data_IF_931500239238
#
_entry.id   IF_931500239238
#
_cell.length_a   1.000
_cell.length_b   1.000
_cell.length_c   1.000
_cell.angle_alpha   90.00
_cell.angle_beta   90.00
_cell.angle_gamma   90.00
#
_symmetry.space_group_name_H-M   'P 1'
#
loop_
_entity.id
_entity.type
_entity.pdbx_description
1 polymer ?
#
# COMPACT_ATOMS: atom_id res chain seq x y z
N UNK A 1 20.83 5.27 3.63
CA UNK A 1 19.34 5.08 4.10
C UNK A 1 18.52 5.16 2.27
N UNK A 2 18.71 6.53 2.02
CA UNK A 2 18.25 6.44 0.81
C UNK A 2 17.87 5.83 -0.08
N UNK A 3 18.79 4.62 -1.02
CA UNK A 3 18.58 3.71 -1.54
C UNK A 3 17.64 2.56 -1.23
N UNK A 4 17.52 2.37 -0.03
CA UNK A 4 16.85 1.07 0.34
C UNK A 4 15.22 1.93 -0.06
N UNK A 5 14.88 3.12 0.34
CA UNK A 5 13.60 4.13 0.62
C UNK A 5 13.29 3.58 -1.10
N UNK A 6 14.01 3.99 -2.05
CA UNK A 6 14.02 4.58 -3.25
C UNK A 6 13.69 2.99 -4.35
N UNK A 7 14.57 2.10 -3.77
CA UNK A 7 14.42 0.70 -4.13
C UNK A 7 13.17 -0.08 -3.90
N UNK A 8 12.73 0.59 -2.34
CA UNK A 8 11.08 0.03 -2.22
C UNK A 8 10.02 0.66 -3.00
N UNK A 9 10.20 1.74 -3.30
CA UNK A 9 8.89 2.48 -4.25
C UNK A 9 9.09 2.05 -5.29
N UNK A 10 10.48 2.02 -5.94
CA UNK A 10 10.23 1.40 -7.08
C UNK A 10 10.15 -0.15 -7.63
N UNK A 11 9.96 -1.02 -6.47
CA UNK A 11 9.71 -2.61 -6.25
C UNK A 11 8.16 -2.39 -6.41
N UNK A 12 7.90 -1.22 -5.37
CA UNK A 12 6.16 -1.61 -5.68
C UNK A 12 5.28 -0.79 -6.72
N UNK A 13 5.78 0.24 -7.62
CA UNK A 13 5.46 0.71 -8.58
C UNK A 13 5.51 -0.19 -10.04
N UNK A 14 6.70 -1.67 -10.16
CA UNK A 14 7.08 -2.32 -10.72
C UNK A 14 5.66 -3.28 -10.76
N UNK A 15 5.21 -3.33 -9.60
CA UNK A 15 3.83 -4.29 -9.53
C UNK A 15 2.49 -3.92 -9.83
N UNK A 16 2.59 -2.29 -9.20
CA UNK A 16 1.13 -1.35 -9.56
C UNK A 16 1.43 -0.53 -10.29
N UNK A 17 0.93 -0.88 -12.23
CA UNK A 17 0.94 0.25 -12.72
C UNK A 17 0.02 1.13 -12.57
N UNK A 18 0.10 2.32 -13.37
CA UNK A 18 -0.64 3.91 -13.31
C UNK A 18 -2.33 3.34 -13.52
N UNK A 19 -2.79 2.13 -14.51
CA UNK A 19 -3.99 1.85 -13.88
C UNK A 19 -4.54 0.77 -13.08
N UNK A 20 -3.46 0.74 -12.21
CA UNK A 20 -3.33 0.04 -11.19
C UNK A 20 -3.48 -1.83 -11.35
N UNK A 21 -3.48 -1.86 -12.22
CA UNK A 21 -3.33 -3.62 -12.55
C UNK A 21 -1.93 -4.27 -12.40
N UNK A 22 -2.08 -5.22 -11.67
CA UNK A 22 -0.84 -6.40 -11.23
C UNK A 22 -0.29 -6.42 -12.52
N UNK A 23 1.06 -6.44 -12.96
CA UNK A 23 1.81 -6.66 -13.78
C UNK A 23 2.57 -8.41 -13.33
N UNK A 24 2.20 -9.03 -13.85
CA UNK A 24 2.55 -10.46 -14.07
C UNK A 24 2.47 -11.50 -12.70
N UNK A 25 1.45 -12.72 -12.50
CA UNK A 25 1.68 -13.19 -11.63
C UNK A 25 2.95 -13.72 -10.96
N UNK A 26 3.22 -13.28 -10.17
CA UNK A 26 5.08 -13.59 -9.49
C UNK A 26 4.41 -13.73 -8.35
N UNK A 27 5.85 -14.08 -7.25
CA UNK A 27 5.68 -14.20 -5.89
C UNK A 27 5.50 -12.68 -5.36
N UNK A 28 5.92 -11.35 -5.92
CA UNK A 28 5.43 -10.50 -5.24
C UNK A 28 3.78 -10.02 -5.30
N UNK A 29 3.12 -10.57 -6.33
CA UNK A 29 1.73 -10.41 -6.75
C UNK A 29 1.04 -11.14 -5.24
N UNK A 30 1.21 -12.51 -5.13
CA UNK A 30 1.15 -12.97 -3.49
C UNK A 30 1.04 -12.13 -2.64
N UNK A 31 2.22 -11.46 -2.16
CA UNK A 31 2.55 -10.53 -1.48
C UNK A 31 1.54 -9.74 -0.82
N UNK A 32 1.35 -9.16 -2.24
CA UNK A 32 0.29 -7.86 -2.27
C UNK A 32 -1.11 -8.56 -1.97
N UNK A 33 -1.59 -9.43 -2.30
CA UNK A 33 -2.93 -10.13 -2.21
C UNK A 33 -3.20 -10.27 -0.59
N UNK A 34 -2.40 -10.48 0.60
CA UNK A 34 -2.31 -11.02 2.01
C UNK A 34 -3.02 -9.80 2.22
N UNK A 35 -2.45 -8.35 1.92
CA UNK A 35 -3.30 -7.28 2.64
C UNK A 35 -4.88 -6.72 1.98
N UNK A 36 -5.09 -7.97 0.97
CA UNK A 36 -6.43 -7.48 0.10
C UNK A 36 -7.82 -8.13 1.01
N UNK A 37 -8.69 -7.51 0.85
CA UNK A 37 -10.02 -7.98 1.64
C UNK A 37 -10.50 -9.60 1.21
N UNK A 38 -11.04 -10.15 1.94
CA UNK A 38 -11.46 -11.67 1.52
C UNK A 38 -12.63 -11.28 0.75
N UNK A 39 -12.67 -11.78 -0.53
CA UNK A 39 -13.78 -11.53 -1.46
C UNK A 39 -15.18 -12.91 -1.10
N UNK A 40 -15.80 -12.04 -0.79
CA UNK A 40 -17.58 -12.63 -0.79
C UNK A 40 -17.67 -13.87 -1.64
N UNK A 41 -17.60 -13.94 -2.66
CA UNK A 41 -17.40 -14.47 -3.73
C UNK A 41 -16.94 -15.80 -3.67
N UNK A 42 -15.23 -15.84 -3.46
CA UNK A 42 -14.56 -16.88 -3.73
C UNK A 42 -14.15 -16.96 -2.05
N UNK A 43 -14.48 -16.39 -1.69
CA UNK A 43 -13.47 -16.70 0.01
C UNK A 43 -11.93 -16.46 0.41
N UNK A 44 -11.41 -16.15 -0.91
CA UNK A 44 -9.95 -15.68 -0.84
C UNK A 44 -9.42 -14.44 -1.13
N UNK A 45 -8.57 -13.93 -0.79
CA UNK A 45 -7.97 -12.47 -0.40
C UNK A 45 -7.68 -11.92 -1.87
N UNK A 46 -8.41 -10.98 -2.50
CA UNK A 46 -8.74 -10.57 -3.86
C UNK A 46 -8.60 -8.55 -3.42
N UNK A 47 -7.83 -7.98 -4.44
CA UNK A 47 -7.97 -6.29 -4.57
C UNK A 47 -8.71 -6.54 -5.74
N UNK A 48 -10.09 -6.18 -5.59
CA UNK A 48 -10.83 -6.24 -6.59
C UNK A 48 -10.88 -4.75 -7.56
N UNK A 49 -11.27 -3.42 -6.41
CA UNK A 49 -10.44 -2.56 -6.81
C UNK A 49 -9.36 -1.59 -6.71
N UNK A 50 -8.98 -0.87 -7.84
CA UNK A 50 -7.60 0.59 -7.62
C UNK A 50 -7.85 0.65 -6.43
N UNK A 51 -8.65 1.47 -5.51
CA UNK A 51 -8.17 1.69 -4.06
C UNK A 51 -8.25 0.57 -2.98
N UNK A 52 -8.72 -0.64 -3.44
CA UNK A 52 -8.41 -2.59 -2.83
C UNK A 52 -6.51 -1.99 -3.02
N UNK A 53 -6.65 -2.35 -3.97
CA UNK A 53 -5.04 -2.60 -4.39
C UNK A 53 -3.57 -1.47 -3.87
N UNK A 54 -4.29 0.02 -4.30
CA UNK A 54 -3.31 0.79 -3.69
C UNK A 54 -3.17 1.02 -2.18
N UNK A 55 -4.50 0.40 -0.96
CA UNK A 55 -4.95 0.44 -0.07
C UNK A 55 -2.87 -1.05 0.38
N UNK A 56 -3.56 -2.19 -0.50
CA UNK A 56 -2.48 -3.57 -0.30
C UNK A 56 -1.27 -3.12 -0.16
N UNK A 57 -0.67 -2.05 -1.39
CA UNK A 57 0.78 -1.66 -1.50
C UNK A 57 0.91 -0.84 -0.35
N UNK A 58 0.07 -0.12 0.19
CA UNK A 58 0.59 0.97 0.96
C UNK A 58 0.93 0.45 2.62
N UNK A 59 0.11 -0.95 2.69
CA UNK A 59 0.23 -1.69 4.06
C UNK A 59 1.58 -2.59 3.51
N UNK A 60 1.93 -2.73 2.60
CA UNK A 60 3.00 -3.65 1.77
C UNK A 60 4.49 -2.38 2.15
N UNK A 61 4.29 -1.27 1.58
CA UNK A 61 5.26 -0.07 2.05
C UNK A 61 5.46 -0.05 3.52
N UNK A 62 4.49 0.13 4.03
CA UNK A 62 4.92 0.15 5.47
C UNK A 62 5.52 -1.11 6.13
N UNK A 63 5.40 -2.38 5.54
CA UNK A 63 6.13 -3.34 5.87
C UNK A 63 7.05 -3.17 5.78
N UNK A 64 7.72 -3.48 4.35
CA UNK A 64 8.71 -2.91 3.91
C UNK A 64 9.82 -2.19 4.80
N UNK A 65 9.51 -0.95 5.05
CA UNK A 65 9.90 -0.07 5.57
C UNK A 65 10.09 -0.05 7.08
N UNK A 66 9.51 -0.65 7.67
CA UNK A 66 9.35 -0.80 9.40
C UNK A 66 9.82 -1.94 9.84
N UNK A 67 9.69 -3.06 8.41
CA UNK A 67 10.02 -4.80 9.41
C UNK A 67 11.38 -5.25 9.68
N UNK A 68 12.14 -4.33 9.69
CA UNK A 68 13.34 -4.59 10.42
C UNK A 68 14.11 -3.90 11.05
N UNK A 69 13.20 -3.32 11.88
CA UNK A 69 14.13 -2.35 13.17
C UNK A 69 13.30 -2.78 14.14
N UNK A 70 14.05 -3.99 14.85
CA UNK A 70 13.86 -3.96 16.36
C UNK A 70 14.42 -3.02 17.05
N UNK A 71 15.09 -2.44 16.60
CA UNK A 71 15.30 -0.93 17.36
C UNK A 71 14.88 -0.02 16.43
N UNK A 72 13.72 0.34 16.43
CA UNK A 72 12.93 1.92 15.85
C UNK A 72 14.05 2.63 16.50
N UNK A 73 15.10 2.87 15.56
CA UNK A 73 16.42 3.75 16.30
C UNK A 73 16.15 5.31 15.69
N UNK A 74 15.48 6.11 16.59
CA UNK A 74 14.90 7.40 16.52
C UNK A 74 13.61 7.60 15.56
N UNK A 75 13.09 8.48 16.58
CA UNK A 75 11.49 8.85 15.99
C UNK A 75 11.53 10.10 14.73
N UNK A 76 12.89 10.38 14.25
CA UNK A 76 13.32 11.00 13.28
C UNK A 76 13.20 10.40 11.78
N UNK A 77 13.65 8.76 11.88
CA UNK A 77 13.69 8.66 10.26
C UNK A 77 12.02 7.79 10.36
N UNK A 78 11.31 7.41 11.57
CA UNK A 78 10.46 7.13 11.33
C UNK A 78 9.17 8.05 10.64
N UNK A 79 9.12 9.05 11.03
CA UNK A 79 8.25 10.73 10.11
C UNK A 79 9.02 10.92 9.16
N UNK A 80 10.08 10.44 8.60
CA UNK A 80 10.94 10.70 7.17
C UNK A 80 10.17 9.45 6.68
N UNK A 81 9.64 8.75 6.63
CA UNK A 81 9.15 7.28 5.68
C UNK A 81 7.89 7.48 6.33
N UNK A 82 7.00 7.74 7.04
CA UNK A 82 5.51 8.19 6.89
C UNK A 82 4.99 8.97 5.97
N UNK A 83 6.54 10.32 6.22
CA UNK A 83 5.70 11.19 5.09
C UNK A 83 5.79 10.58 3.57
N UNK A 84 7.08 9.73 3.28
CA UNK A 84 7.18 9.76 1.78
C UNK A 84 6.05 8.52 1.27
N UNK A 85 5.74 7.56 2.12
CA UNK A 85 4.48 6.52 1.75
C UNK A 85 2.91 7.94 1.86
N UNK A 86 3.25 8.92 2.76
CA UNK A 86 2.05 9.79 2.07
C UNK A 86 2.22 10.18 1.24
N UNK A 87 2.95 11.02 0.69
CA UNK A 87 3.19 11.74 -0.33
C UNK A 87 3.25 10.77 -1.40
N UNK A 88 3.45 9.49 -1.51
CA UNK A 88 3.50 8.46 -2.45
C UNK A 88 1.98 8.07 -2.50
N UNK A 89 1.41 8.16 -1.89
CA UNK A 89 -0.13 7.61 -1.01
C UNK A 89 -1.17 8.41 -1.97
N UNK A 90 -0.96 10.03 -1.60
CA UNK A 90 -1.32 11.15 -1.97
C UNK A 90 -1.17 11.47 -3.87
N UNK A 91 -0.07 10.83 -4.31
CA UNK A 91 -0.26 10.91 -6.31
C UNK A 91 -0.78 9.82 -6.03
N UNK A 92 -0.97 8.68 -5.89
CA UNK A 92 -1.67 7.46 -6.61
C UNK A 92 -3.09 7.99 -6.26
N UNK A 93 -3.74 8.40 -5.12
CA UNK A 93 -5.22 8.89 -4.54
C UNK A 93 -5.90 9.57 -6.32
N UNK A 94 -4.67 10.42 -6.53
CA UNK A 94 -5.45 11.38 -7.58
C UNK A 94 -5.52 10.55 -8.70
N UNK A 95 -5.19 9.78 -9.44
CA UNK A 95 -5.25 8.32 -10.32
C UNK A 95 -6.60 7.34 -9.86
N UNK A 96 -6.84 7.68 -9.32
CA UNK A 96 -8.19 6.46 -8.48
C UNK A 96 -9.35 6.97 -9.06
N UNK A 97 -10.16 6.05 -9.66
CA UNK A 97 -11.44 6.42 -10.58
C UNK A 97 -12.41 5.74 -9.61
N UNK A 98 -12.42 4.68 -8.97
CA UNK A 98 -13.14 4.09 -7.80
C UNK A 98 -13.53 4.74 -6.57
N UNK A 99 -14.33 5.24 -6.76
CA UNK A 99 -14.61 6.07 -5.15
C UNK A 99 -14.82 7.85 -5.21
N UNK A 100 -14.78 8.34 -4.43
CA UNK A 100 -14.65 9.56 -4.05
C UNK A 100 -14.35 9.31 -2.11
N UNK A 101 -12.95 9.96 -2.28
CA UNK A 101 -12.05 9.91 -1.06
C UNK A 101 -10.97 10.98 -1.38
N UNK A 102 -11.97 12.08 -0.71
CA UNK A 102 -11.68 14.09 -0.75
C UNK A 102 -10.01 13.75 -0.19
N UNK A 103 -9.58 13.05 0.49
CA UNK A 103 -8.45 13.44 1.59
C UNK A 103 -7.68 11.82 1.57
N UNK A 104 -6.05 12.08 2.08
CA UNK A 104 -5.79 11.15 2.58
C UNK A 104 -6.28 10.24 3.73
N UNK A 105 -6.47 11.12 5.23
CA UNK A 105 -7.40 11.25 5.78
C UNK A 105 -8.64 10.13 5.59
N UNK A 106 -9.52 10.51 4.45
CA UNK A 106 -10.60 9.64 4.48
C UNK A 106 -10.34 8.16 4.08
N UNK A 107 -9.41 8.54 3.17
CA UNK A 107 -9.00 6.96 2.48
C UNK A 107 -8.11 6.07 3.75
N UNK A 108 -7.34 6.82 4.40
CA UNK A 108 -6.64 5.97 5.44
C UNK A 108 -7.92 5.68 6.44
N UNK A 109 -8.87 6.47 6.71
CA UNK A 109 -10.15 5.87 7.54
C UNK A 109 -10.94 4.33 7.38
N UNK A 110 -11.17 4.74 5.58
CA UNK A 110 -11.69 3.39 4.65
C UNK A 110 -11.10 2.43 4.92
N UNK A 111 -9.86 2.72 4.54
CA UNK A 111 -9.21 1.45 3.77
C UNK A 111 -8.21 0.69 5.08
N UNK A 112 -7.88 1.61 6.08
CA UNK A 112 -6.22 1.14 7.19
C UNK A 112 -6.71 1.18 8.59
N UNK A 113 -7.33 2.06 8.69
CA UNK A 113 -7.40 2.65 9.87
C UNK A 113 -8.67 0.91 10.45
N UNK A 114 -9.02 0.39 9.70
CA UNK A 114 -10.26 -0.15 10.17
C UNK A 114 -9.89 -1.88 9.72
N UNK A 115 -8.66 -2.21 9.31
CA UNK A 115 -8.28 -3.09 8.48
C UNK A 115 -9.00 -4.67 8.89
N UNK A 116 -10.00 -4.58 7.83
CA UNK A 116 -11.02 -5.25 7.72
C UNK A 116 -11.41 -6.42 8.89
N UNK A 117 -12.01 -5.69 10.12
CA UNK A 117 -13.01 -6.54 10.22
C UNK A 117 -13.99 -7.15 9.62
N UNK A 118 -13.84 -8.12 8.73
CA UNK A 118 -15.00 -9.04 8.73
C UNK A 118 -14.79 -10.76 8.52
#
# INVERSE_FOLDING_TARGET
MILNVCETFKGIEELLNDDFYLHGINDNTKLLEIYCPISSETGKRECKTASQRVNAATVLLFNHLFSGDENIESDNKNNEYIMYIMLWLSSKMNLITDGTYGSVSDFYTTFIKNGDVD
#
